data_IF_424593995778
#
_entry.id   IF_424593995778
#
_cell.length_a   1.000
_cell.length_b   1.000
_cell.length_c   1.000
_cell.angle_alpha   90.00
_cell.angle_beta   90.00
_cell.angle_gamma   90.00
#
_symmetry.space_group_name_H-M   'P 1'
#
loop_
_entity.id
_entity.type
_entity.pdbx_description
1 polymer ?
#
# COMPACT_ATOMS: atom_id res chain seq x y z
N UNK A 1 -6.79 -1.26 29.79
CA UNK A 1 -7.48 -0.53 28.70
C UNK A 1 -7.08 -0.10 27.41
N UNK A 2 -5.84 0.15 27.55
CA UNK A 2 -4.75 0.40 26.21
C UNK A 2 -4.29 -0.92 25.60
N UNK A 3 -4.30 -2.23 26.74
CA UNK A 3 -3.49 -3.20 25.82
C UNK A 3 -4.49 -4.05 24.99
N UNK A 4 -5.80 -4.14 24.82
CA UNK A 4 -6.94 -4.60 23.98
C UNK A 4 -6.46 -3.93 22.37
N UNK A 5 -6.79 -2.15 22.46
CA UNK A 5 -6.20 -0.98 21.57
C UNK A 5 -5.05 -1.58 20.44
N UNK A 6 -4.11 -1.48 21.60
CA UNK A 6 -2.59 -2.24 21.14
C UNK A 6 -2.33 -3.24 20.27
N UNK A 7 -3.15 -4.79 21.14
CA UNK A 7 -3.43 -5.92 20.18
C UNK A 7 -4.09 -5.62 19.08
N UNK A 8 -5.29 -4.97 18.75
CA UNK A 8 -6.32 -4.65 18.23
C UNK A 8 -5.36 -3.90 16.90
N UNK A 9 -4.45 -3.12 17.03
CA UNK A 9 -3.48 -2.27 16.03
C UNK A 9 -2.50 -3.12 15.75
N UNK A 10 -2.35 -3.85 16.33
CA UNK A 10 -1.38 -4.60 15.57
C UNK A 10 -1.59 -5.55 14.74
N UNK A 11 -2.63 -6.14 15.32
CA UNK A 11 -3.01 -7.40 14.64
C UNK A 11 -3.81 -6.56 13.07
N UNK A 12 -4.03 -5.33 12.97
CA UNK A 12 -4.34 -4.21 11.88
C UNK A 12 -3.62 -3.87 10.93
N UNK A 13 -2.23 -3.57 11.24
CA UNK A 13 -0.77 -3.16 11.19
C UNK A 13 -0.40 -4.68 10.09
N UNK A 14 -0.40 -5.66 10.72
CA UNK A 14 0.11 -7.15 10.36
C UNK A 14 -0.63 -7.55 8.98
N UNK A 15 -2.12 -7.44 8.88
CA UNK A 15 -2.76 -7.42 8.04
C UNK A 15 -2.80 -6.67 6.71
N UNK A 16 -2.63 -5.50 7.31
CA UNK A 16 -2.21 -4.11 6.43
C UNK A 16 -0.68 -4.50 5.33
N UNK A 17 0.05 -5.13 5.98
CA UNK A 17 0.85 -5.43 5.65
C UNK A 17 0.90 -6.77 4.38
N UNK A 18 0.28 -7.24 5.01
CA UNK A 18 0.39 -8.74 4.14
C UNK A 18 -0.41 -8.20 2.63
N UNK A 19 -1.61 -7.75 3.08
CA UNK A 19 -2.61 -6.86 2.13
C UNK A 19 -1.98 -5.79 0.79
N UNK A 20 -0.97 -5.18 1.43
CA UNK A 20 0.29 -3.96 0.56
C UNK A 20 1.00 -5.18 -0.27
N UNK A 21 1.59 -5.99 0.64
CA UNK A 21 2.41 -7.09 -0.09
C UNK A 21 2.32 -7.95 -1.14
N UNK A 22 0.57 -8.33 -0.94
CA UNK A 22 -0.20 -8.98 -2.13
C UNK A 22 -0.24 -8.35 -3.48
N UNK A 23 -0.78 -6.79 -3.30
CA UNK A 23 -1.13 -6.14 -4.16
C UNK A 23 0.24 -5.35 -4.98
N UNK A 24 1.01 -5.33 -4.10
CA UNK A 24 2.83 -4.95 -4.85
C UNK A 24 2.88 -5.78 -6.01
N UNK A 25 2.60 -7.21 -5.89
CA UNK A 25 2.83 -7.85 -6.92
C UNK A 25 1.82 -7.75 -8.19
N UNK A 26 0.65 -7.08 -7.99
CA UNK A 26 -0.36 -6.09 -8.66
C UNK A 26 -0.34 -5.11 -9.77
N UNK A 27 0.64 -4.03 -8.95
CA UNK A 27 1.25 -2.80 -9.47
C UNK A 27 1.63 -2.90 -10.47
N UNK A 28 1.84 -1.82 -11.53
CA UNK A 28 2.48 -1.99 -12.57
C UNK A 28 4.06 -1.80 -11.87
N UNK A 29 4.98 -2.83 -12.83
CA UNK A 29 6.22 -2.46 -12.38
C UNK A 29 7.20 -0.81 -12.50
N UNK A 30 6.68 0.01 -13.70
CA UNK A 30 6.64 1.63 -14.02
C UNK A 30 6.65 2.05 -12.95
N UNK A 31 4.75 1.63 -12.14
CA UNK A 31 4.59 2.70 -10.52
C UNK A 31 5.88 2.14 -9.67
N UNK A 32 6.47 0.66 -9.44
CA UNK A 32 6.99 0.46 -8.38
C UNK A 32 8.41 0.89 -8.71
N UNK A 33 9.29 1.09 -10.19
CA UNK A 33 10.76 1.29 -10.13
C UNK A 33 10.94 2.76 -10.33
N UNK A 34 9.95 3.78 -9.58
CA UNK A 34 10.12 5.49 -9.34
C UNK A 34 10.88 5.59 -8.48
N UNK A 35 11.71 6.33 -8.81
CA UNK A 35 12.94 6.96 -8.29
C UNK A 35 13.04 7.99 -7.85
N UNK A 36 11.71 8.32 -7.40
CA UNK A 36 11.26 9.14 -6.07
C UNK A 36 9.67 9.24 -5.71
N UNK A 37 9.11 9.17 -4.68
CA UNK A 37 8.32 9.00 -4.07
C UNK A 37 6.75 9.76 -4.41
N UNK A 38 7.72 11.14 -5.23
CA UNK A 38 6.41 11.97 -5.99
C UNK A 38 6.27 11.25 -7.02
N UNK A 39 7.26 11.31 -7.72
CA UNK A 39 6.92 10.39 -9.25
C UNK A 39 6.14 8.88 -9.24
N UNK A 40 6.58 8.06 -7.87
CA UNK A 40 5.35 6.97 -7.43
C UNK A 40 4.38 7.44 -7.60
N UNK A 41 3.87 8.32 -6.12
CA UNK A 41 2.78 8.69 -6.34
C UNK A 41 1.43 9.04 -7.54
N UNK A 42 2.80 10.19 -8.81
CA UNK A 42 1.91 10.53 -9.52
C UNK A 42 1.46 9.17 -10.86
N UNK A 43 2.40 8.03 -10.67
CA UNK A 43 1.94 7.15 -11.66
C UNK A 43 1.15 6.12 -10.94
N UNK A 44 1.14 6.01 -9.71
CA UNK A 44 0.00 5.46 -9.57
C UNK A 44 -1.28 6.14 -9.28
N UNK A 45 -1.64 7.29 -9.46
CA UNK A 45 -2.76 7.90 -9.21
C UNK A 45 -3.36 7.58 -11.30
N UNK A 46 -2.28 7.72 -11.91
CA UNK A 46 -2.49 7.56 -13.29
C UNK A 46 -3.00 6.27 -13.50
N UNK A 47 -3.09 4.74 -12.65
CA UNK A 47 -2.80 3.68 -12.83
C UNK A 47 -3.97 3.53 -12.23
N UNK A 48 -4.43 4.03 -11.10
CA UNK A 48 -5.43 3.92 -10.35
C UNK A 48 -7.10 4.65 -11.11
N UNK A 49 -6.65 6.00 -11.63
CA UNK A 49 -7.53 6.41 -12.37
C UNK A 49 -8.32 6.12 -13.47
N UNK A 50 -7.80 5.00 -14.20
CA UNK A 50 -8.13 3.75 -15.10
C UNK A 50 -8.85 2.82 -15.07
N UNK A 51 -9.42 2.58 -13.79
CA UNK A 51 -10.28 1.89 -12.85
C UNK A 51 -11.39 2.13 -12.53
N UNK A 52 -11.59 2.87 -13.61
CA UNK A 52 -13.39 3.96 -13.43
C UNK A 52 -14.26 2.58 -15.13
#
# INVERSE_FOLDING_TARGET
KLEKDRFRLDIRMKFFTTRVVRHWNRLPTEAVDAPSLEVFKARLDGALSNLV
#
